data_IF_356206757053
#
_entry.id   IF_356206757053
#
_cell.length_a   1.000
_cell.length_b   1.000
_cell.length_c   1.000
_cell.angle_alpha   90.00
_cell.angle_beta   90.00
_cell.angle_gamma   90.00
#
_symmetry.space_group_name_H-M   'P 1'
#
loop_
_entity.id
_entity.type
_entity.pdbx_description
1 polymer ?
#
# COMPACT_ATOMS: atom_id res chain seq x y z
N UNK A 1 -59.11 -9.51 -11.23
CA UNK A 1 -59.15 -10.65 -12.50
C UNK A 1 -57.93 -11.00 -13.05
N UNK A 2 -57.02 -11.68 -12.86
CA UNK A 2 -56.93 -12.87 -13.44
C UNK A 2 -55.68 -13.78 -12.96
N UNK A 3 -56.17 -14.74 -12.32
CA UNK A 3 -55.07 -15.75 -11.67
C UNK A 3 -53.82 -16.58 -13.16
N UNK A 4 -53.00 -17.25 -12.77
CA UNK A 4 -52.28 -18.13 -13.46
C UNK A 4 -51.08 -18.30 -13.53
N UNK A 5 -49.92 -18.74 -13.48
CA UNK A 5 -50.31 -20.41 -12.85
C UNK A 5 -48.71 -20.65 -12.60
N UNK A 6 -48.74 -21.57 -11.63
CA UNK A 6 -46.81 -22.63 -11.59
C UNK A 6 -47.31 -23.43 -12.49
N UNK A 7 -45.99 -23.79 -12.99
CA UNK A 7 -45.29 -24.81 -13.38
C UNK A 7 -44.00 -25.15 -13.00
N UNK A 8 -44.38 -26.54 -11.81
CA UNK A 8 -42.85 -27.08 -11.81
C UNK A 8 -42.65 -28.23 -12.65
N UNK A 9 -41.17 -28.51 -12.82
CA UNK A 9 -41.12 -29.48 -13.68
C UNK A 9 -39.22 -29.99 -12.13
N UNK A 10 -39.85 -31.05 -11.91
CA UNK A 10 -38.46 -32.05 -11.21
C UNK A 10 -38.29 -33.49 -12.21
N UNK A 11 -37.14 -33.48 -12.48
CA UNK A 11 -36.52 -34.43 -12.25
C UNK A 11 -35.20 -34.46 -13.35
N UNK A 12 -33.86 -35.03 -13.31
CA UNK A 12 -33.72 -36.39 -12.87
C UNK A 12 -32.35 -36.17 -12.28
N UNK A 13 -32.57 -37.54 -11.37
CA UNK A 13 -31.13 -37.83 -10.96
C UNK A 13 -30.17 -38.71 -11.87
N UNK A 14 -29.10 -38.34 -11.52
CA UNK A 14 -28.04 -39.39 -12.41
C UNK A 14 -27.22 -39.60 -11.55
N UNK A 15 -26.81 -41.14 -11.03
CA UNK A 15 -26.19 -41.26 -10.04
C UNK A 15 -24.46 -41.89 -11.23
N UNK A 16 -23.75 -40.88 -10.20
CA UNK A 16 -22.18 -41.50 -10.91
C UNK A 16 -21.62 -42.00 -9.20
N UNK A 17 -21.17 -43.51 -9.63
CA UNK A 17 -20.33 -44.18 -9.18
C UNK A 17 -19.15 -43.84 -8.82
N UNK A 18 -18.24 -43.86 -7.49
CA UNK A 18 -16.49 -43.93 -8.04
C UNK A 18 -16.18 -45.15 -7.60
N UNK A 19 -15.05 -45.30 -9.19
CA UNK A 19 -14.37 -46.74 -9.20
C UNK A 19 -13.61 -46.49 -7.92
N UNK A 20 -13.05 -47.62 -7.16
CA UNK A 20 -12.65 -48.54 -6.09
C UNK A 20 -10.55 -48.34 -6.00
N UNK A 21 -10.05 -48.53 -5.04
CA UNK A 21 -8.22 -48.29 -4.56
C UNK A 21 -7.63 -49.38 -5.28
N UNK A 22 -6.85 -48.92 -6.32
CA UNK A 22 -5.94 -49.99 -6.78
C UNK A 22 -4.67 -49.85 -6.00
N UNK A 23 -4.29 -51.00 -5.70
CA UNK A 23 -3.10 -51.69 -4.58
C UNK A 23 -1.59 -51.17 -5.79
N UNK A 24 -0.72 -51.21 -4.73
CA UNK A 24 0.35 -50.46 -5.44
C UNK A 24 1.64 -51.38 -5.69
N UNK A 25 2.47 -51.00 -6.77
CA UNK A 25 3.19 -52.07 -7.28
C UNK A 25 4.68 -51.44 -7.27
N UNK A 26 5.49 -52.55 -6.70
CA UNK A 26 6.78 -52.46 -7.05
C UNK A 26 7.79 -51.09 -6.55
N UNK A 27 8.38 -51.09 -5.18
CA UNK A 27 9.99 -50.57 -4.61
C UNK A 27 10.90 -50.72 -5.98
N UNK A 28 11.31 -49.69 -6.09
CA UNK A 28 12.96 -49.52 -6.50
C UNK A 28 13.56 -48.74 -5.99
N UNK A 29 15.23 -49.39 -5.98
CA UNK A 29 15.92 -48.44 -4.43
C UNK A 29 16.34 -47.33 -5.23
N UNK A 30 17.14 -46.84 -4.42
CA UNK A 30 17.54 -45.53 -4.82
C UNK A 30 19.13 -45.52 -5.30
N UNK A 31 19.14 -44.76 -6.04
CA UNK A 31 20.94 -45.15 -6.65
C UNK A 31 21.46 -43.35 -6.01
N UNK A 32 22.76 -44.16 -5.97
CA UNK A 32 24.01 -43.11 -5.02
C UNK A 32 24.36 -41.60 -4.92
N UNK A 33 23.92 -40.82 -3.92
CA UNK A 33 24.06 -39.80 -3.88
C UNK A 33 25.36 -39.60 -4.17
N UNK A 34 25.25 -38.14 -5.14
CA UNK A 34 26.04 -37.69 -6.24
C UNK A 34 26.25 -36.10 -5.23
N UNK A 35 27.76 -35.98 -4.83
CA UNK A 35 27.91 -34.43 -3.86
C UNK A 35 27.62 -33.48 -4.97
N UNK A 36 26.95 -32.22 -4.29
CA UNK A 36 26.92 -31.17 -4.84
C UNK A 36 28.16 -30.28 -5.40
N UNK A 37 27.71 -29.89 -6.74
CA UNK A 37 29.22 -29.17 -6.72
C UNK A 37 29.57 -27.69 -5.98
N UNK A 38 30.09 -27.57 -5.73
CA UNK A 38 31.55 -26.07 -4.79
C UNK A 38 30.51 -24.71 -5.68
N UNK A 39 29.60 -24.17 -5.21
CA UNK A 39 28.98 -22.84 -5.32
C UNK A 39 29.66 -21.92 -5.18
N UNK A 40 30.66 -21.65 -6.77
CA UNK A 40 31.31 -20.22 -6.22
C UNK A 40 30.58 -19.17 -6.20
N UNK A 41 31.60 -18.20 -5.29
CA UNK A 41 30.38 -16.71 -5.00
C UNK A 41 29.99 -15.99 -6.41
N UNK A 42 28.35 -15.76 -6.19
CA UNK A 42 28.39 -15.14 -6.89
C UNK A 42 28.58 -13.81 -7.07
N UNK A 43 29.11 -13.40 -8.20
CA UNK A 43 29.60 -11.80 -8.48
C UNK A 43 28.36 -10.84 -7.87
N UNK A 44 28.93 -9.73 -7.10
CA UNK A 44 27.81 -8.81 -6.68
C UNK A 44 27.01 -8.37 -8.02
N UNK A 45 25.65 -8.65 -7.96
CA UNK A 45 24.79 -8.36 -8.54
C UNK A 45 24.58 -6.51 -8.64
N UNK A 46 24.82 -5.69 -9.93
CA UNK A 46 24.78 -4.88 -10.36
C UNK A 46 23.69 -3.95 -9.90
N UNK A 47 23.86 -3.31 -8.63
CA UNK A 47 22.54 -3.36 -7.96
C UNK A 47 22.28 -1.61 -9.05
N UNK A 48 21.21 -1.65 -9.73
CA UNK A 48 20.72 0.03 -10.17
C UNK A 48 20.12 0.42 -8.82
N UNK A 49 19.95 1.68 -9.20
CA UNK A 49 19.60 2.46 -8.18
C UNK A 49 18.06 2.52 -7.72
N UNK A 50 17.81 2.07 -6.70
CA UNK A 50 16.64 1.74 -6.63
C UNK A 50 15.89 2.76 -5.83
N UNK A 51 14.55 3.89 -6.66
CA UNK A 51 13.94 4.83 -6.12
C UNK A 51 13.15 4.31 -4.96
N UNK A 52 13.07 5.31 -3.60
CA UNK A 52 12.56 5.27 -2.10
C UNK A 52 11.19 4.81 -2.32
N UNK A 53 10.44 4.37 -1.18
CA UNK A 53 8.99 4.17 -0.91
C UNK A 53 9.26 3.86 0.33
N UNK A 54 7.64 3.64 1.14
CA UNK A 54 7.32 3.49 2.28
C UNK A 54 6.00 2.92 2.20
N UNK A 55 5.63 2.27 3.01
CA UNK A 55 4.41 1.78 3.53
C UNK A 55 3.65 2.71 4.90
N UNK A 56 3.04 3.12 5.04
CA UNK A 56 2.59 3.74 5.82
C UNK A 56 0.99 2.70 6.63
N UNK A 57 1.02 2.58 7.88
CA UNK A 57 -0.23 1.92 7.87
C UNK A 57 -1.10 2.75 8.88
N UNK A 58 -1.93 2.78 9.15
CA UNK A 58 -3.20 3.57 10.32
C UNK A 58 -4.36 3.21 9.84
N UNK A 59 -5.19 3.43 11.12
CA UNK A 59 -6.72 3.06 11.70
C UNK A 59 -7.42 4.15 10.58
N UNK A 60 -8.50 3.71 9.84
CA UNK A 60 -9.56 4.88 9.12
C UNK A 60 -10.28 5.24 10.16
N UNK A 61 -10.58 6.82 10.38
CA UNK A 61 -10.76 7.54 11.72
C UNK A 61 -11.91 8.01 11.32
N UNK A 62 -13.05 8.46 12.26
CA UNK A 62 -14.35 9.17 11.96
C UNK A 62 -14.28 9.96 11.43
N UNK A 63 -13.09 10.87 11.37
CA UNK A 63 -13.19 12.19 10.30
C UNK A 63 -12.07 11.98 9.00
N UNK A 64 -12.12 10.87 8.94
CA UNK A 64 -12.11 9.87 7.36
C UNK A 64 -13.29 9.67 6.92
N UNK A 65 -14.24 9.55 7.77
CA UNK A 65 -15.62 8.54 6.44
C UNK A 65 -16.50 10.04 6.25
N UNK A 66 -17.58 9.74 5.99
CA UNK A 66 -18.70 11.09 5.12
C UNK A 66 -19.88 10.01 5.93
N UNK A 67 -20.96 10.36 5.29
CA UNK A 67 -22.33 10.18 6.20
C UNK A 67 -22.51 8.47 5.72
N UNK A 68 -22.11 8.13 4.66
CA UNK A 68 -22.17 6.68 4.25
C UNK A 68 -21.80 5.71 5.45
N UNK A 69 -20.20 6.30 6.43
CA UNK A 69 -19.94 5.65 7.23
C UNK A 69 -18.21 4.96 6.70
N UNK A 70 -17.96 5.04 5.24
CA UNK A 70 -16.99 5.09 4.81
C UNK A 70 -16.05 6.22 4.26
N UNK A 71 -14.92 5.67 3.95
CA UNK A 71 -13.55 6.71 4.17
C UNK A 71 -14.03 7.61 2.86
N UNK A 72 -14.39 8.91 3.14
CA UNK A 72 -14.35 9.84 1.76
C UNK A 72 -13.50 9.81 0.93
N UNK A 73 -13.80 10.45 -0.31
CA UNK A 73 -12.89 10.14 -1.11
C UNK A 73 -11.47 11.31 -1.23
N UNK A 74 -11.59 12.24 -0.71
CA UNK A 74 -10.97 13.28 -0.78
C UNK A 74 -10.04 12.55 0.71
N UNK A 75 -10.13 11.73 1.63
CA UNK A 75 -9.23 11.05 2.48
C UNK A 75 -7.70 10.19 2.07
N UNK A 76 -8.00 9.97 0.54
CA UNK A 76 -7.40 9.23 0.59
C UNK A 76 -5.58 10.58 0.25
N UNK A 77 -6.40 11.67 -0.55
CA UNK A 77 -4.49 12.89 -0.49
C UNK A 77 -4.03 12.59 0.71
N UNK A 78 -4.97 12.88 2.33
CA UNK A 78 -4.16 13.30 3.19
C UNK A 78 -3.90 11.60 3.42
N UNK A 79 -3.86 10.66 3.26
CA UNK A 79 -2.90 9.57 3.62
C UNK A 79 -2.04 9.24 2.60
N UNK A 80 -1.97 9.55 1.43
CA UNK A 80 -0.80 10.02 0.52
C UNK A 80 0.06 11.15 1.04
N UNK A 81 -0.34 11.93 1.28
CA UNK A 81 0.63 13.21 1.86
C UNK A 81 1.22 12.83 3.70
N UNK A 82 0.13 12.04 4.01
CA UNK A 82 1.22 11.37 5.60
C UNK A 82 1.97 10.68 5.29
N UNK A 83 2.13 10.00 3.72
CA UNK A 83 3.44 8.99 3.57
C UNK A 83 4.34 9.43 2.81
N UNK A 84 4.24 11.11 2.14
CA UNK A 84 4.73 11.27 1.70
C UNK A 84 5.58 12.13 2.73
N UNK A 85 4.96 12.83 3.87
CA UNK A 85 5.58 13.24 4.97
C UNK A 85 6.72 12.44 5.83
N UNK A 86 6.53 10.79 6.15
CA UNK A 86 7.47 10.13 6.48
C UNK A 86 8.22 10.00 5.66
N UNK A 87 7.94 9.57 4.15
CA UNK A 87 9.15 8.88 3.06
C UNK A 87 9.95 10.42 3.34
N UNK A 88 9.99 11.45 2.84
CA UNK A 88 10.81 13.08 3.50
C UNK A 88 11.63 12.66 4.85
N UNK A 89 10.33 12.34 5.68
CA UNK A 89 11.37 12.74 7.14
C UNK A 89 12.20 11.57 6.90
N UNK A 90 12.32 10.64 6.81
CA UNK A 90 13.28 9.16 6.77
C UNK A 90 14.50 9.65 5.53
N UNK A 91 14.31 9.94 5.01
CA UNK A 91 15.50 10.66 3.99
C UNK A 91 15.88 12.13 4.70
N UNK A 92 16.04 12.65 5.67
CA UNK A 92 16.40 13.29 5.89
C UNK A 92 16.13 15.22 5.34
N UNK A 93 15.00 14.81 4.28
CA UNK A 93 14.30 15.91 3.76
C UNK A 93 13.17 16.99 3.84
N UNK A 94 12.77 16.66 5.26
CA UNK A 94 12.15 17.29 6.26
C UNK A 94 11.55 19.17 6.11
N UNK A 95 13.54 19.70 5.41
CA UNK A 95 13.17 20.68 5.09
C UNK A 95 12.38 21.54 4.01
N UNK A 96 12.43 20.71 2.74
CA UNK A 96 11.44 20.45 1.46
C UNK A 96 9.63 20.41 1.85
N UNK A 97 9.60 20.59 3.07
CA UNK A 97 8.19 20.79 3.53
C UNK A 97 7.75 22.34 3.45
N UNK A 98 6.62 22.52 2.74
CA UNK A 98 6.24 23.72 2.19
C UNK A 98 7.11 24.67 0.71
N UNK A 99 8.04 23.23 0.22
CA UNK A 99 8.52 23.45 -1.10
C UNK A 99 7.98 23.06 -2.04
N UNK A 100 7.14 21.89 -1.62
CA UNK A 100 6.84 21.03 -3.12
C UNK A 100 5.23 21.32 -2.94
N UNK A 101 5.30 22.14 -3.83
CA UNK A 101 3.51 21.82 -3.86
C UNK A 101 3.08 21.29 -4.94
N UNK A 102 2.02 20.69 -4.99
CA UNK A 102 1.34 19.60 -5.44
C UNK A 102 0.72 19.97 -6.76
N UNK A 103 1.32 19.68 -7.97
CA UNK A 103 1.07 20.22 -9.31
C UNK A 103 -0.01 19.50 -9.90
N UNK A 104 -0.15 17.90 -9.59
CA UNK A 104 -1.41 17.05 -9.88
C UNK A 104 -1.52 15.87 -8.91
N UNK A 105 -2.68 15.26 -9.35
CA UNK A 105 -3.33 14.25 -8.12
C UNK A 105 -4.02 13.69 -9.15
N UNK A 106 -3.92 12.14 -9.39
CA UNK A 106 -5.33 11.37 -9.84
C UNK A 106 -5.74 10.27 -8.92
N UNK A 107 -6.24 9.52 -8.73
CA UNK A 107 -6.74 8.22 -8.03
C UNK A 107 -8.09 7.44 -8.54
N UNK A 108 -7.85 6.49 -8.61
CA UNK A 108 -9.08 5.31 -9.17
C UNK A 108 -9.52 4.92 -7.95
N UNK A 109 -10.99 4.57 -7.86
CA UNK A 109 -11.35 4.22 -6.05
C UNK A 109 -11.88 2.74 -6.60
N UNK A 110 -11.59 2.10 -5.63
CA UNK A 110 -12.07 0.48 -5.81
C UNK A 110 -12.89 -0.26 -5.38
N UNK A 111 -12.45 0.28 -3.74
CA UNK A 111 -13.14 -0.82 -2.68
C UNK A 111 -13.18 0.38 -1.52
N UNK A 112 -14.18 0.24 -0.82
CA UNK A 112 -14.70 0.72 0.61
C UNK A 112 -13.92 0.41 1.47
N UNK A 113 -13.17 1.18 2.29
CA UNK A 113 -12.89 1.45 3.98
C UNK A 113 -14.13 1.98 4.86
N UNK A 114 -13.63 0.89 6.20
CA UNK A 114 -15.08 1.43 7.12
C UNK A 114 -14.64 1.79 8.17
N UNK A 115 -14.95 3.15 9.30
CA UNK A 115 -14.72 3.08 9.82
C UNK A 115 -13.65 2.27 11.03
N UNK A 116 -12.57 2.62 11.95
CA UNK A 116 -12.05 1.22 12.22
C UNK A 116 -11.21 0.21 11.70
N UNK A 117 -11.18 0.45 10.28
CA UNK A 117 -10.47 -0.41 9.20
C UNK A 117 -9.03 -0.29 9.44
N UNK A 118 -8.15 -1.09 9.42
CA UNK A 118 -6.64 -0.88 9.06
C UNK A 118 -6.57 -0.35 7.46
N UNK A 119 -5.60 0.95 7.64
CA UNK A 119 -5.97 1.04 5.89
C UNK A 119 -4.21 0.93 5.34
N UNK A 120 -3.75 0.58 4.76
CA UNK A 120 -2.38 0.64 4.25
C UNK A 120 -2.08 1.09 3.15
N UNK A 121 -0.92 2.52 3.49
CA UNK A 121 -0.32 3.55 2.57
C UNK A 121 0.85 2.93 1.41
N UNK A 122 0.70 2.88 0.35
CA UNK A 122 1.88 2.28 -0.01
C UNK A 122 2.41 3.53 -1.13
N UNK A 123 3.41 4.48 -0.86
CA UNK A 123 3.84 5.71 -1.78
C UNK A 123 6.01 5.13 -2.29
N UNK A 124 5.51 5.45 -4.00
CA UNK A 124 6.82 5.52 -3.68
C UNK A 124 6.87 6.32 -5.25
N UNK A 125 8.18 6.92 -5.66
CA UNK A 125 9.14 7.43 -6.42
C UNK A 125 9.11 6.78 -7.41
N UNK A 126 8.36 7.08 -8.61
CA UNK A 126 8.63 6.83 -10.14
C UNK A 126 9.46 7.17 -10.95
N UNK A 127 9.57 8.97 -10.94
CA UNK A 127 10.90 9.68 -11.31
C UNK A 127 10.95 10.95 -10.64
N UNK A 128 12.15 11.00 -10.57
CA UNK A 128 12.66 12.65 -10.47
C UNK A 128 13.16 13.40 -11.51
N UNK A 129 12.02 14.23 -11.94
CA UNK A 129 12.25 15.37 -13.17
C UNK A 129 13.56 16.41 -12.44
N UNK A 130 13.65 17.17 -13.57
CA UNK A 130 14.94 18.58 -13.01
C UNK A 130 14.06 18.96 -11.79
N UNK A 131 12.81 19.81 -11.82
CA UNK A 131 12.17 20.17 -11.02
C UNK A 131 10.98 19.54 -10.37
N UNK A 132 10.67 18.55 -10.27
CA UNK A 132 9.04 17.52 -10.21
C UNK A 132 9.49 16.39 -9.49
N UNK A 133 8.60 15.84 -8.55
CA UNK A 133 8.67 14.52 -8.26
C UNK A 133 7.74 13.74 -7.87
N UNK A 134 7.60 12.45 -9.16
CA UNK A 134 6.38 11.52 -8.96
C UNK A 134 6.53 10.48 -8.23
N UNK A 135 5.23 10.09 -7.95
CA UNK A 135 4.81 9.10 -7.41
C UNK A 135 3.48 8.37 -7.63
N UNK A 136 3.77 7.28 -7.53
CA UNK A 136 2.19 6.04 -7.78
C UNK A 136 2.14 5.84 -5.78
N UNK A 137 1.11 5.23 -6.05
CA UNK A 137 0.78 5.05 -4.83
C UNK A 137 -0.57 3.95 -4.75
N UNK A 138 -0.54 3.36 -3.42
CA UNK A 138 -2.00 2.26 -3.43
C UNK A 138 -1.94 2.33 -2.41
N UNK A 139 -3.35 2.56 -1.74
CA UNK A 139 -4.18 2.23 -0.39
C UNK A 139 -4.69 1.00 -0.53
N UNK A 140 -4.78 0.17 0.87
CA UNK A 140 -5.06 -1.22 0.65
C UNK A 140 -5.69 -1.44 2.06
N UNK A 141 -6.71 -2.05 2.18
CA UNK A 141 -7.62 -2.63 3.42
C UNK A 141 -6.58 -3.29 3.90
N UNK A 142 -6.95 -3.77 5.38
CA UNK A 142 -6.40 -4.90 5.92
C UNK A 142 -6.91 -6.19 5.37
N UNK A 143 -7.76 -6.76 4.39
CA UNK A 143 -7.81 -8.25 4.01
C UNK A 143 -6.94 -8.19 2.57
N UNK A 144 -5.79 -6.85 2.31
CA UNK A 144 -4.99 -6.76 1.02
C UNK A 144 -5.63 -6.31 -0.15
N UNK A 145 -7.00 -6.16 -0.14
CA UNK A 145 -8.24 -5.58 -1.72
C UNK A 145 -7.47 -4.17 -1.57
N UNK A 146 -7.45 -3.66 -2.82
CA UNK A 146 -7.18 -2.48 -3.00
C UNK A 146 -8.20 -1.41 -2.66
N UNK A 147 -7.84 -0.52 -1.67
CA UNK A 147 -9.12 0.59 -2.51
C UNK A 147 -8.97 1.66 -3.39
N UNK A 148 -7.56 2.17 -3.44
CA UNK A 148 -7.08 3.07 -4.23
C UNK A 148 -6.08 2.95 -4.48
N UNK A 149 -6.04 3.40 -6.11
CA UNK A 149 -4.39 3.05 -6.94
C UNK A 149 -4.56 5.07 -7.41
N UNK A 150 -3.31 5.49 -7.41
CA UNK A 150 -3.17 6.95 -8.27
C UNK A 150 -1.90 7.10 -8.33
N UNK A 151 -1.33 8.62 -8.87
CA UNK A 151 -0.37 8.87 -9.28
C UNK A 151 -0.37 10.39 -8.48
N UNK A 152 0.68 10.93 -8.04
CA UNK A 152 0.92 12.36 -7.48
C UNK A 152 1.91 13.26 -8.23
N UNK A 153 2.28 14.44 -8.20
CA UNK A 153 3.04 14.88 -8.62
C UNK A 153 3.26 16.23 -7.84
N UNK A 154 4.41 16.50 -7.50
CA UNK A 154 4.95 17.61 -6.63
C UNK A 154 5.85 18.30 -7.79
N UNK A 155 5.93 19.81 -7.50
CA UNK A 155 7.21 20.25 -8.41
C UNK A 155 7.80 21.26 -7.02
N UNK A 156 9.03 20.84 -7.26
CA UNK A 156 9.85 22.21 -6.40
C UNK A 156 10.21 23.48 -6.55
N UNK A 157 10.03 23.88 -5.37
CA UNK A 157 9.71 26.29 -5.63
C UNK A 157 10.67 26.28 -4.51
N UNK A 158 11.91 26.87 -4.89
CA UNK A 158 12.13 27.17 -3.77
C UNK A 158 11.90 28.33 -2.75
N UNK A 159 11.90 28.88 -1.65
CA UNK A 159 11.29 30.20 -0.78
C UNK A 159 10.83 31.09 -1.78
N UNK A 160 10.23 31.79 -1.77
CA UNK A 160 10.09 32.90 -2.35
C UNK A 160 10.24 32.73 -3.93
N UNK A 161 10.28 31.90 -4.19
CA UNK A 161 10.32 31.94 -6.43
C UNK A 161 8.94 31.90 -6.89
N UNK A 162 9.07 32.45 -8.08
CA UNK A 162 7.70 31.89 -8.78
C UNK A 162 7.96 31.22 -9.66
N UNK A 163 7.81 29.96 -9.50
CA UNK A 163 7.49 28.81 -10.30
C UNK A 163 8.72 27.98 -9.69
N UNK A 164 8.54 27.03 -10.84
CA UNK A 164 9.47 25.70 -10.55
C UNK A 164 11.18 25.93 -10.02
N UNK A 165 11.90 24.94 -9.49
CA UNK A 165 13.12 25.12 -9.55
C UNK A 165 13.74 24.14 -9.49
N UNK A 166 15.11 23.96 -10.13
CA UNK A 166 15.60 22.63 -9.99
C UNK A 166 15.87 21.57 -8.68
N UNK A 167 15.96 20.96 -8.50
CA UNK A 167 16.51 19.97 -7.33
C UNK A 167 18.09 20.28 -6.92
N UNK A 168 18.33 20.48 -6.06
CA UNK A 168 20.16 20.38 -5.71
C UNK A 168 20.43 19.01 -6.08
N UNK A 169 21.66 18.54 -6.48
CA UNK A 169 22.24 17.42 -7.04
C UNK A 169 22.04 16.52 -5.88
N UNK A 170 22.59 16.79 -4.92
CA UNK A 170 22.10 15.63 -3.26
C UNK A 170 20.88 15.39 -3.18
N UNK A 171 20.01 16.38 -3.15
CA UNK A 171 18.39 15.62 -3.15
C UNK A 171 17.99 14.85 -4.33
N UNK A 172 18.40 15.37 -5.32
CA UNK A 172 17.88 14.79 -6.52
C UNK A 172 18.62 13.03 -6.97
N UNK A 173 19.57 12.77 -6.10
CA UNK A 173 20.87 11.74 -6.56
C UNK A 173 20.18 10.97 -4.95
N UNK A 174 19.91 11.26 -3.79
CA UNK A 174 18.96 10.69 -3.02
C UNK A 174 17.71 10.15 -3.02
N UNK A 175 16.58 11.06 -3.81
CA UNK A 175 15.26 10.95 -3.78
C UNK A 175 15.32 9.82 -5.57
N UNK A 176 16.47 9.43 -6.40
CA UNK A 176 16.51 8.59 -7.47
C UNK A 176 16.79 7.23 -6.52
N UNK A 177 17.54 7.16 -5.30
CA UNK A 177 18.53 5.74 -5.42
C UNK A 177 18.39 5.15 -3.60
N UNK A 178 17.64 5.89 -2.52
CA UNK A 178 17.74 5.91 -1.38
C UNK A 178 17.11 4.32 -0.73
N UNK A 179 16.17 4.01 -1.75
CA UNK A 179 15.70 2.89 -1.53
C UNK A 179 14.68 2.54 -0.81
N UNK A 180 14.17 1.09 -0.48
CA UNK A 180 12.78 1.26 0.04
C UNK A 180 13.14 1.66 1.90
N UNK A 181 12.03 2.32 2.70
CA UNK A 181 12.06 2.78 3.75
C UNK A 181 11.29 1.81 4.34
N UNK A 182 12.08 1.57 6.09
CA UNK A 182 11.09 1.31 6.90
C UNK A 182 9.30 1.36 7.16
N UNK A 183 8.48 0.15 6.93
CA UNK A 183 7.22 0.56 7.55
C UNK A 183 7.31 1.91 8.59
N UNK A 184 6.03 2.01 8.58
CA UNK A 184 5.48 3.23 9.76
C UNK A 184 4.00 2.95 10.22
N UNK A 185 4.27 3.05 11.47
CA UNK A 185 2.90 2.79 12.06
C UNK A 185 1.92 3.82 12.45
N UNK A 186 1.17 4.78 11.60
CA UNK A 186 0.74 5.97 12.76
C UNK A 186 -0.59 5.26 13.57
N UNK A 187 0.08 5.50 14.64
CA UNK A 187 -1.28 5.62 15.89
C UNK A 187 -1.54 7.24 15.92
N UNK A 188 -3.31 7.16 16.32
CA UNK A 188 -3.74 8.32 17.53
C UNK A 188 -3.60 8.44 18.37
N UNK A 189 -2.46 9.46 18.93
CA UNK A 189 -2.14 9.73 19.93
C UNK A 189 -4.06 9.29 20.50
N UNK A 190 -3.76 8.27 21.44
CA UNK A 190 -4.75 7.99 22.83
C UNK A 190 -4.44 9.06 23.98
N UNK A 191 -5.25 9.97 23.60
CA UNK A 191 -5.83 10.88 24.68
C UNK A 191 -5.61 10.37 25.86
N UNK A 192 -4.57 11.16 26.94
CA UNK A 192 -3.92 10.68 28.15
C UNK A 192 -5.50 10.63 29.12
N UNK A 193 -5.30 9.05 29.26
CA UNK A 193 -6.54 8.72 30.46
C UNK A 193 -6.99 9.64 31.25
N UNK A 194 -8.05 10.14 31.51
CA UNK A 194 -8.53 11.27 32.28
C UNK A 194 -8.90 10.72 33.65
N UNK A 195 -7.85 11.26 34.76
CA UNK A 195 -7.59 10.91 36.21
C UNK A 195 -9.22 10.45 36.84
N UNK A 196 -9.07 9.14 37.47
CA UNK A 196 -10.32 8.90 37.93
C UNK A 196 -10.01 9.91 38.85
N UNK A 197 -11.30 10.76 39.43
CA UNK A 197 -11.80 11.65 40.08
C UNK A 197 -12.24 10.37 41.08
N UNK A 198 -11.34 9.96 42.28
CA UNK A 198 -11.85 9.49 43.30
C UNK A 198 -12.39 10.16 44.42
N UNK A 199 -14.14 10.29 44.71
CA UNK A 199 -14.98 10.59 45.44
C UNK A 199 -14.39 10.04 46.93
N UNK A 200 -13.44 10.98 47.37
CA UNK A 200 -13.64 10.64 48.90
C UNK A 200 -15.09 11.50 49.87
N UNK A 201 -15.81 10.70 50.23
CA UNK A 201 -16.92 10.71 51.44
C UNK A 201 -16.20 10.81 52.87
#
# INVERSE_FOLDING_TARGET
MRRGALRERARADARHTPPGPQAPSSAQAPPSAQAPPSSSPSSPASSHPVPPSVVVERRVEWTDTDAAGHYHHSTVVRWVEAAEAVLLHRLGLSHLFGSTPRVHFEADYRTRLWFGDTVRTELRVTKVGSASLHYAFTVRGQQGGEAATGRMVVAHSAAHATGSTPWPPDVRDLLGAAGPQQPELLTTAQAPGGTSCASQS
#
